data_IF_498050140168
#
_entry.id   IF_498050140168
#
_cell.length_a   1.000
_cell.length_b   1.000
_cell.length_c   1.000
_cell.angle_alpha   90.00
_cell.angle_beta   90.00
_cell.angle_gamma   90.00
#
_symmetry.space_group_name_H-M   'P 1'
#
loop_
_entity.id
_entity.type
_entity.pdbx_description
1 polymer ?
#
# COMPACT_ATOMS: atom_id res chain seq x y z
N UNK A 1 -36.56 43.97 7.07
CA UNK A 1 -36.35 43.88 8.37
C UNK A 1 -36.16 42.51 8.76
N UNK A 2 -35.73 41.39 8.78
CA UNK A 2 -35.67 40.39 9.86
C UNK A 2 -34.58 39.56 9.48
N UNK A 3 -33.83 39.42 10.97
CA UNK A 3 -33.15 38.18 11.41
C UNK A 3 -32.55 37.17 11.31
N UNK A 4 -31.32 37.43 11.20
CA UNK A 4 -30.08 36.47 11.21
C UNK A 4 -30.29 35.75 12.25
N UNK A 5 -30.22 34.62 11.50
CA UNK A 5 -30.50 32.98 12.61
C UNK A 5 -28.92 33.06 12.64
N UNK A 6 -28.42 33.16 14.13
CA UNK A 6 -27.08 32.66 14.20
C UNK A 6 -26.86 30.90 14.68
N UNK A 7 -27.08 30.41 13.67
CA UNK A 7 -26.88 28.90 13.90
C UNK A 7 -25.24 28.31 14.96
N UNK A 8 -25.50 28.41 16.43
CA UNK A 8 -24.69 28.01 17.38
C UNK A 8 -24.92 26.40 17.31
N UNK A 9 -23.81 26.03 16.83
CA UNK A 9 -23.70 24.51 16.98
C UNK A 9 -23.32 24.35 18.31
N UNK A 10 -23.68 23.22 18.73
CA UNK A 10 -24.43 23.09 20.17
C UNK A 10 -22.35 22.43 20.85
N UNK A 11 -21.56 22.98 21.18
CA UNK A 11 -20.43 22.54 21.40
C UNK A 11 -21.23 21.25 22.54
N UNK A 12 -20.31 20.13 21.92
CA UNK A 12 -20.36 19.05 22.96
C UNK A 12 -19.38 19.18 24.61
N UNK A 13 -20.57 19.39 25.64
CA UNK A 13 -20.03 19.73 27.22
C UNK A 13 -18.76 18.44 27.58
N UNK A 14 -19.25 17.70 26.80
CA UNK A 14 -17.89 16.13 26.92
C UNK A 14 -16.56 16.86 26.72
N UNK A 15 -16.32 17.81 26.14
CA UNK A 15 -14.97 18.41 26.28
C UNK A 15 -14.38 19.12 27.24
N UNK A 16 -15.56 19.72 28.17
CA UNK A 16 -15.12 20.66 29.17
C UNK A 16 -14.58 20.04 30.08
N UNK A 17 -14.70 18.44 30.03
CA UNK A 17 -14.60 17.85 31.39
C UNK A 17 -13.19 17.32 31.07
N UNK A 18 -12.30 17.19 30.21
CA UNK A 18 -10.96 17.05 29.72
C UNK A 18 -10.15 17.87 29.56
N UNK A 19 -10.91 19.37 29.30
CA UNK A 19 -9.67 20.75 29.63
C UNK A 19 -9.67 20.77 31.15
N UNK A 20 -10.38 20.15 32.37
CA UNK A 20 -10.11 20.60 33.41
C UNK A 20 -8.55 19.90 34.06
N UNK A 21 -8.51 18.89 33.24
CA UNK A 21 -7.21 17.78 34.04
C UNK A 21 -5.44 18.36 33.51
N UNK A 22 -5.10 19.45 32.90
CA UNK A 22 -3.66 19.59 32.57
C UNK A 22 -3.36 20.67 32.76
N UNK A 23 -3.75 21.34 34.25
CA UNK A 23 -2.94 22.61 34.98
C UNK A 23 -2.10 21.12 35.57
N UNK A 24 -0.73 21.06 34.56
CA UNK A 24 0.46 20.34 34.62
C UNK A 24 0.69 21.14 36.23
N UNK A 25 0.31 21.59 37.33
CA UNK A 25 1.05 21.68 38.48
C UNK A 25 2.50 20.89 38.59
N UNK A 26 3.50 20.99 37.94
CA UNK A 26 4.89 20.44 38.29
C UNK A 26 5.07 20.96 39.47
N UNK A 27 5.09 20.42 40.44
CA UNK A 27 5.97 20.44 41.87
C UNK A 27 7.25 20.96 41.40
N UNK A 28 7.65 22.09 41.90
CA UNK A 28 8.71 22.86 41.40
C UNK A 28 10.27 21.90 42.52
N UNK A 29 10.50 20.19 42.17
CA UNK A 29 10.89 19.93 43.43
C UNK A 29 12.64 20.50 43.39
N UNK A 30 12.73 20.38 45.06
CA UNK A 30 14.34 21.16 45.43
C UNK A 30 15.15 20.23 44.83
N UNK A 31 14.79 19.02 44.08
CA UNK A 31 15.83 18.61 43.11
C UNK A 31 16.65 19.42 41.98
N UNK A 32 15.14 19.93 41.41
CA UNK A 32 16.03 21.19 40.31
C UNK A 32 16.68 22.12 40.59
N UNK A 33 17.70 22.26 41.59
CA UNK A 33 18.41 22.77 42.05
C UNK A 33 19.98 22.23 41.17
N UNK A 34 19.97 20.80 40.82
CA UNK A 34 21.07 20.54 40.18
C UNK A 34 20.44 19.97 39.20
N UNK A 35 21.72 20.71 37.90
CA UNK A 35 21.27 21.08 36.57
C UNK A 35 21.19 19.40 35.59
N UNK A 36 21.84 18.20 36.53
CA UNK A 36 21.40 17.22 36.39
C UNK A 36 20.44 16.59 36.11
N UNK A 37 19.77 16.94 37.03
CA UNK A 37 18.26 16.47 37.64
C UNK A 37 17.53 18.00 36.88
N UNK A 38 17.51 18.73 36.74
CA UNK A 38 16.99 19.36 35.53
C UNK A 38 17.07 19.42 34.44
N UNK A 39 18.39 18.94 33.60
CA UNK A 39 18.27 18.45 32.42
C UNK A 39 17.56 17.22 31.84
N UNK A 40 17.63 16.27 32.73
CA UNK A 40 16.47 15.21 32.98
C UNK A 40 15.10 15.34 32.76
N UNK A 41 14.65 16.30 33.68
CA UNK A 41 13.85 16.42 33.80
C UNK A 41 12.83 17.13 32.30
N UNK A 42 13.50 18.19 32.02
CA UNK A 42 13.09 19.17 31.09
C UNK A 42 13.14 18.15 29.71
N UNK A 43 14.71 17.13 29.54
CA UNK A 43 14.45 16.20 28.41
C UNK A 43 13.07 15.34 28.57
N UNK A 44 12.96 14.85 29.85
CA UNK A 44 11.17 14.00 29.76
C UNK A 44 10.09 14.59 29.11
N UNK A 45 10.03 15.92 30.12
CA UNK A 45 9.08 16.95 29.25
C UNK A 45 8.88 16.85 27.87
N UNK A 46 9.86 17.51 27.27
CA UNK A 46 10.23 17.32 25.85
C UNK A 46 10.15 16.16 24.57
N UNK A 47 10.67 15.54 25.46
CA UNK A 47 10.03 14.02 24.94
C UNK A 47 8.72 13.19 24.89
N UNK A 48 8.66 13.59 26.03
CA UNK A 48 6.57 13.32 26.26
C UNK A 48 5.65 14.11 25.44
N UNK A 49 5.95 15.28 25.49
CA UNK A 49 5.42 16.32 24.12
C UNK A 49 5.19 16.12 23.21
N UNK A 50 6.86 15.73 22.63
CA UNK A 50 6.94 14.91 20.92
C UNK A 50 6.29 14.08 20.73
N UNK A 51 5.72 12.99 21.50
CA UNK A 51 5.40 11.82 21.74
C UNK A 51 3.98 11.98 21.30
N UNK A 52 3.33 12.95 22.03
CA UNK A 52 1.82 13.12 22.02
C UNK A 52 1.55 14.09 21.08
N UNK A 53 2.36 14.84 20.43
CA UNK A 53 2.52 15.48 19.27
C UNK A 53 2.25 14.85 17.91
N UNK A 54 3.04 13.97 17.94
CA UNK A 54 3.38 13.06 16.87
C UNK A 54 1.98 11.99 16.73
N UNK A 55 1.74 11.08 18.02
CA UNK A 55 1.04 10.62 18.15
C UNK A 55 -0.74 10.81 17.04
N UNK A 56 -0.93 12.14 18.25
CA UNK A 56 -2.15 12.92 17.35
C UNK A 56 -1.93 13.52 15.54
N UNK A 57 -1.18 13.78 15.64
CA UNK A 57 -0.67 13.90 13.97
C UNK A 57 -0.60 12.76 13.49
N UNK A 58 -0.94 11.44 13.46
CA UNK A 58 -1.15 10.25 13.05
C UNK A 58 -2.45 9.60 13.33
N UNK A 59 -2.67 10.07 14.45
CA UNK A 59 -4.24 9.78 14.12
C UNK A 59 -5.38 10.90 13.17
N UNK A 60 -4.87 12.12 13.11
CA UNK A 60 -5.10 13.01 11.97
C UNK A 60 -4.91 12.23 10.49
N UNK A 61 -3.83 11.98 10.53
CA UNK A 61 -3.28 11.55 9.12
C UNK A 61 -4.33 10.16 8.75
N UNK A 62 -4.36 8.77 9.68
CA UNK A 62 -4.74 8.24 9.50
C UNK A 62 -6.50 8.50 9.07
N UNK A 63 -7.40 9.31 10.10
CA UNK A 63 -8.56 10.03 10.30
C UNK A 63 -9.18 10.61 8.33
N UNK A 64 -7.88 11.39 7.92
CA UNK A 64 -7.96 12.05 6.82
C UNK A 64 -8.11 10.78 5.34
N UNK A 65 -7.40 10.03 6.09
CA UNK A 65 -7.06 9.20 4.78
C UNK A 65 -8.24 8.29 4.47
N UNK A 66 -8.97 7.73 5.74
CA UNK A 66 -10.08 7.06 6.07
C UNK A 66 -11.34 8.00 5.73
N UNK A 67 -11.47 9.04 5.89
CA UNK A 67 -11.87 10.07 5.34
C UNK A 67 -12.36 9.76 3.55
N UNK A 68 -11.15 10.09 3.01
CA UNK A 68 -11.07 10.08 1.93
C UNK A 68 -10.94 9.17 1.13
N UNK A 69 -10.90 7.65 1.77
CA UNK A 69 -11.36 6.69 1.06
C UNK A 69 -12.58 6.25 1.24
N UNK A 70 -13.66 6.89 2.19
CA UNK A 70 -14.78 6.81 2.59
C UNK A 70 -15.84 7.32 1.11
N UNK A 71 -15.16 8.89 1.04
CA UNK A 71 -15.68 9.64 0.20
C UNK A 71 -15.60 8.94 -0.96
N UNK A 72 -14.19 8.03 -1.72
CA UNK A 72 -14.27 7.61 -2.82
C UNK A 72 -14.91 6.39 -3.27
N UNK A 73 -15.04 5.53 -2.26
CA UNK A 73 -15.62 4.19 -2.07
C UNK A 73 -17.21 4.51 -2.22
N UNK A 74 -18.25 5.69 -2.03
CA UNK A 74 -19.56 6.01 -1.88
C UNK A 74 -19.61 6.88 -3.33
N UNK A 75 -18.70 6.98 -4.03
CA UNK A 75 -18.08 7.50 -5.39
C UNK A 75 -17.60 6.88 -6.73
N UNK A 76 -17.89 5.63 -6.33
CA UNK A 76 -16.90 4.57 -7.42
C UNK A 76 -17.86 4.28 -8.36
N UNK A 77 -18.88 4.82 -8.98
CA UNK A 77 -19.47 4.68 -10.05
C UNK A 77 -18.99 5.38 -11.37
N UNK A 78 -17.94 6.15 -10.58
CA UNK A 78 -16.94 7.29 -11.79
C UNK A 78 -15.96 6.69 -11.86
N UNK A 79 -15.13 6.36 -13.02
CA UNK A 79 -14.04 6.04 -13.59
C UNK A 79 -12.81 7.25 -13.09
N UNK A 80 -11.74 7.20 -12.46
CA UNK A 80 -10.96 8.41 -12.18
C UNK A 80 -11.46 9.12 -11.23
N UNK A 81 -12.46 9.01 -10.71
CA UNK A 81 -13.20 10.32 -9.50
C UNK A 81 -11.85 10.16 -8.33
N UNK A 82 -11.77 9.04 -8.19
CA UNK A 82 -11.11 9.05 -7.17
C UNK A 82 -9.52 9.70 -6.95
N UNK A 83 -8.73 10.01 -7.47
CA UNK A 83 -7.55 10.97 -8.40
C UNK A 83 -8.06 12.21 -8.07
N UNK A 84 -8.78 12.43 -9.14
CA UNK A 84 -9.50 13.93 -8.91
C UNK A 84 -9.67 14.51 -7.61
N UNK A 85 -10.30 13.43 -6.92
CA UNK A 85 -10.89 14.28 -5.50
C UNK A 85 -9.72 14.34 -4.89
N UNK A 86 -8.96 13.52 -4.80
CA UNK A 86 -7.46 13.60 -3.70
C UNK A 86 -6.38 15.28 -4.00
N UNK A 87 -6.62 15.11 -5.62
CA UNK A 87 -5.77 16.39 -6.43
C UNK A 87 -6.93 17.63 -5.73
N UNK A 88 -8.19 17.58 -5.79
CA UNK A 88 -9.05 19.04 -5.42
C UNK A 88 -7.92 19.13 -3.52
N UNK A 89 -8.87 17.69 -3.37
CA UNK A 89 -8.55 18.30 -1.72
C UNK A 89 -6.74 18.67 -1.49
N UNK A 90 -5.86 18.29 -1.99
CA UNK A 90 -4.56 18.84 -2.01
C UNK A 90 -4.67 20.41 -2.08
N UNK A 91 -5.29 20.76 -3.47
CA UNK A 91 -5.38 21.97 -3.03
C UNK A 91 -6.08 22.88 -2.78
N UNK A 92 -7.51 22.62 -1.81
CA UNK A 92 -7.90 23.30 -1.10
C UNK A 92 -7.59 23.54 0.20
N UNK A 93 -6.48 22.83 0.35
CA UNK A 93 -6.00 22.24 1.87
C UNK A 93 -4.43 22.99 1.94
N UNK A 94 -3.91 23.13 0.44
CA UNK A 94 -2.63 23.48 0.92
C UNK A 94 -1.75 22.35 1.10
N UNK A 95 -2.19 21.01 0.56
CA UNK A 95 -1.53 19.68 0.90
C UNK A 95 -0.95 18.79 -0.24
N UNK A 96 0.16 18.29 -0.20
CA UNK A 96 0.54 17.76 -0.88
C UNK A 96 -0.25 16.17 -1.41
N UNK A 97 -0.41 16.48 -3.21
CA UNK A 97 -1.26 15.18 -3.44
C UNK A 97 -0.78 13.97 -3.16
N UNK A 98 0.51 13.60 -3.15
CA UNK A 98 1.30 12.72 -2.51
C UNK A 98 1.07 11.85 -1.67
N UNK A 99 1.34 12.97 -0.36
CA UNK A 99 1.06 13.01 1.08
C UNK A 99 -0.29 12.56 1.34
N UNK A 100 -1.59 13.42 0.74
CA UNK A 100 -2.78 12.79 0.92
C UNK A 100 -3.22 11.47 0.52
N UNK A 101 -2.98 10.73 -0.64
CA UNK A 101 -2.52 9.75 -1.11
C UNK A 101 -1.73 8.81 -0.31
N UNK A 102 -1.03 9.02 0.67
CA UNK A 102 -0.30 8.26 1.72
C UNK A 102 -1.02 8.18 2.79
N UNK A 103 -1.92 8.94 3.20
CA UNK A 103 -2.77 9.09 4.26
C UNK A 103 -4.00 8.33 4.07
N UNK A 104 -4.76 7.99 2.77
CA UNK A 104 -5.40 7.09 2.07
C UNK A 104 -5.12 5.46 2.08
N UNK A 105 -3.81 5.54 1.85
CA UNK A 105 -2.81 4.46 1.84
C UNK A 105 -2.57 3.67 3.23
N UNK A 106 -2.19 4.88 4.27
CA UNK A 106 -2.12 4.56 6.05
C UNK A 106 -3.88 3.56 6.34
N UNK A 107 -5.03 4.46 6.45
CA UNK A 107 -5.74 4.42 6.77
C UNK A 107 -6.50 2.63 5.62
N UNK A 108 -6.21 2.56 5.07
CA UNK A 108 -6.54 1.17 3.69
C UNK A 108 -5.30 0.06 4.35
N UNK A 109 -4.00 0.78 4.81
CA UNK A 109 -3.31 -0.62 5.21
C UNK A 109 -3.68 -1.33 6.70
N UNK A 110 -4.04 -0.44 7.37
CA UNK A 110 -4.46 -0.78 8.73
C UNK A 110 -5.95 -0.20 9.26
N UNK A 111 -6.64 -1.20 8.70
CA UNK A 111 -8.40 -0.95 8.81
C UNK A 111 -8.27 -1.05 10.16
N UNK A 112 -8.80 0.18 11.08
CA UNK A 112 -9.16 -0.13 12.64
C UNK A 112 -10.90 -0.82 12.64
N UNK A 113 -10.76 -1.93 12.25
CA UNK A 113 -11.80 -2.94 12.57
C UNK A 113 -11.86 -3.78 14.05
N UNK A 114 -13.32 -3.30 15.00
CA UNK A 114 -13.39 -3.20 15.97
C UNK A 114 -12.80 -4.52 17.02
N UNK A 115 -12.46 -4.19 18.08
CA UNK A 115 -11.73 -5.53 19.21
C UNK A 115 -10.81 -5.79 18.97
N UNK A 116 -9.63 -6.38 17.76
CA UNK A 116 -9.15 -6.96 17.48
C UNK A 116 -7.75 -7.10 17.35
N UNK A 117 -7.19 -5.64 16.84
CA UNK A 117 -6.20 -5.08 16.63
C UNK A 117 -6.27 -3.56 16.79
N UNK A 118 -5.49 -2.99 17.62
CA UNK A 118 -5.44 -1.31 18.02
C UNK A 118 -4.07 -0.56 17.12
N UNK A 119 -3.80 -0.25 16.31
CA UNK A 119 -2.26 0.86 16.40
C UNK A 119 -2.30 1.80 17.78
N UNK A 120 -1.41 1.72 18.29
CA UNK A 120 -0.89 2.44 19.14
C UNK A 120 -0.55 4.18 18.59
N UNK A 121 -0.22 4.02 17.80
CA UNK A 121 0.46 5.36 17.03
C UNK A 121 1.66 6.31 17.70
N UNK A 122 2.54 4.94 17.90
CA UNK A 122 3.17 5.34 18.76
C UNK A 122 4.51 5.12 17.86
N UNK A 123 5.06 5.14 16.62
CA UNK A 123 6.11 5.03 15.92
C UNK A 123 6.10 6.28 14.90
N UNK A 124 6.84 7.01 14.83
CA UNK A 124 6.93 7.81 13.79
C UNK A 124 6.28 8.21 12.16
N UNK A 125 6.24 8.87 11.96
CA UNK A 125 5.32 8.75 9.92
C UNK A 125 6.24 8.11 9.51
N UNK A 126 7.63 8.13 9.19
CA UNK A 126 8.65 8.07 8.21
C UNK A 126 8.61 6.05 8.59
N UNK A 127 8.44 5.94 10.04
CA UNK A 127 8.21 4.17 9.98
C UNK A 127 7.23 3.42 9.29
N UNK A 128 5.88 4.24 9.58
CA UNK A 128 4.48 3.67 8.86
C UNK A 128 4.99 3.78 7.47
N UNK A 129 5.85 4.79 6.81
CA UNK A 129 5.74 4.69 5.83
C UNK A 129 6.52 3.57 4.68
N UNK A 130 7.24 3.16 5.67
CA UNK A 130 8.74 1.92 5.30
C UNK A 130 7.58 0.73 5.47
N UNK A 131 6.76 0.74 6.45
CA UNK A 131 6.19 -0.70 6.86
C UNK A 131 4.35 -0.77 5.79
N UNK A 132 4.44 0.16 5.49
CA UNK A 132 3.29 0.42 4.58
C UNK A 132 3.62 -0.16 2.62
N UNK A 133 5.22 -0.60 2.64
CA UNK A 133 5.56 -1.40 1.67
C UNK A 133 5.53 -2.88 1.56
N UNK A 134 5.17 -3.06 2.70
CA UNK A 134 5.08 -4.88 2.53
C UNK A 134 3.29 -5.17 1.96
N UNK A 135 3.39 -5.64 1.02
CA UNK A 135 2.72 -6.30 0.46
C UNK A 135 1.52 -7.34 1.49
N UNK A 136 2.18 -8.09 1.98
CA UNK A 136 1.10 -8.97 2.84
C UNK A 136 0.69 -8.19 4.42
N UNK A 137 -0.83 -8.00 4.24
CA UNK A 137 -1.74 -7.90 5.50
C UNK A 137 -1.52 -8.44 6.45
N UNK A 138 -1.11 -9.64 6.54
CA UNK A 138 -0.70 -9.72 7.99
C UNK A 138 0.61 -9.94 8.52
N UNK A 139 1.87 -9.68 7.57
CA UNK A 139 3.02 -9.62 7.61
C UNK A 139 3.42 -8.53 8.34
N UNK A 140 2.72 -7.39 7.06
CA UNK A 140 3.07 -5.54 8.12
C UNK A 140 2.07 -5.78 9.19
N UNK A 141 0.87 -5.86 9.35
CA UNK A 141 0.56 -6.21 11.05
C UNK A 141 1.05 -6.23 11.90
N UNK A 142 1.84 -7.50 11.86
CA UNK A 142 2.64 -8.22 13.13
C UNK A 142 4.15 -7.69 13.25
N UNK A 143 4.48 -7.03 12.16
CA UNK A 143 5.76 -6.55 12.16
C UNK A 143 5.69 -5.05 12.59
N UNK A 144 4.55 -4.04 12.31
CA UNK A 144 3.64 -3.21 12.97
C UNK A 144 3.78 -3.13 14.43
N UNK A 145 3.14 -3.77 15.21
CA UNK A 145 2.85 -4.34 16.14
C UNK A 145 4.24 -4.65 17.27
N UNK A 146 4.90 -5.28 16.42
CA UNK A 146 5.80 -5.68 16.93
C UNK A 146 7.07 -4.51 17.15
N UNK A 147 7.29 -3.56 16.19
CA UNK A 147 7.70 -2.11 15.71
C UNK A 147 7.25 -1.36 17.24
N UNK A 148 6.08 -1.30 16.94
CA UNK A 148 5.54 -0.27 18.55
C UNK A 148 5.82 -1.20 19.66
N UNK A 149 5.52 -2.18 19.96
CA UNK A 149 5.45 -3.15 21.12
C UNK A 149 7.22 -2.62 21.49
N UNK A 150 8.29 -2.84 20.43
CA UNK A 150 9.84 -2.80 21.19
C UNK A 150 10.13 -1.06 20.78
N UNK A 151 9.44 0.10 20.25
CA UNK A 151 9.45 1.20 20.22
C UNK A 151 10.87 1.34 19.03
N UNK A 152 10.70 0.47 17.98
CA UNK A 152 11.38 0.79 16.87
C UNK A 152 12.39 1.81 16.66
N UNK A 153 13.01 2.01 16.01
CA UNK A 153 13.73 3.63 15.28
C UNK A 153 13.46 3.36 13.79
N UNK A 154 13.54 4.49 13.38
CA UNK A 154 13.52 4.46 11.63
C UNK A 154 14.09 3.52 11.15
N UNK A 155 15.67 2.87 11.19
CA UNK A 155 16.65 1.89 11.22
C UNK A 155 16.39 0.72 10.78
N UNK A 156 15.87 0.71 12.20
CA UNK A 156 15.51 -0.73 12.38
C UNK A 156 14.26 -1.34 11.98
N UNK A 157 13.78 -0.04 11.66
CA UNK A 157 12.35 -0.78 10.46
C UNK A 157 12.44 -1.09 9.22
N UNK A 158 13.47 0.30 9.25
CA UNK A 158 13.98 -0.18 7.68
C UNK A 158 14.60 -1.86 7.49
N UNK A 159 15.86 -2.07 8.22
CA UNK A 159 16.85 -3.57 8.45
C UNK A 159 15.52 -4.25 8.08
N UNK A 160 14.12 -4.25 9.30
CA UNK A 160 13.29 -5.42 8.87
C UNK A 160 12.42 -5.12 8.07
N UNK A 161 11.89 -4.51 7.59
CA UNK A 161 11.19 -4.40 6.05
C UNK A 161 11.86 -5.02 4.98
N UNK A 162 13.06 -4.67 4.82
CA UNK A 162 14.37 -4.95 4.06
C UNK A 162 14.47 -6.56 3.52
N UNK A 163 15.14 -6.89 4.99
CA UNK A 163 14.60 -8.40 4.80
C UNK A 163 13.53 -9.33 4.29
N UNK A 164 12.43 -8.32 5.38
CA UNK A 164 10.97 -9.76 4.80
C UNK A 164 10.36 -9.59 3.60
N UNK A 165 11.05 -8.19 2.91
CA UNK A 165 11.10 -7.95 1.11
C UNK A 165 11.53 -9.22 0.44
N UNK A 166 13.27 -8.98 1.10
CA UNK A 166 13.80 -10.18 0.52
C UNK A 166 13.74 -11.70 0.35
N UNK A 167 13.10 -11.59 1.49
CA UNK A 167 12.48 -13.25 1.60
C UNK A 167 11.73 -13.66 0.92
N UNK A 168 10.29 -12.56 0.53
CA UNK A 168 9.53 -13.10 -0.20
C UNK A 168 9.87 -13.25 -1.68
N UNK A 169 11.09 -12.98 -2.49
CA UNK A 169 11.43 -12.71 -3.50
C UNK A 169 12.55 -13.94 -3.67
N UNK A 170 13.49 -13.98 -2.81
CA UNK A 170 13.45 -15.84 -2.83
C UNK A 170 12.96 -16.93 -2.66
N UNK A 171 11.88 -16.72 -2.24
CA UNK A 171 10.63 -18.02 -2.28
C UNK A 171 9.55 -18.13 -3.59
N UNK A 172 9.36 -16.63 -4.33
CA UNK A 172 9.12 -16.46 -5.36
C UNK A 172 9.91 -16.59 -6.56
N UNK A 173 11.15 -17.27 -6.53
CA UNK A 173 11.78 -17.81 -7.55
C UNK A 173 11.24 -18.55 -8.64
N UNK A 174 11.29 -18.49 -9.90
CA UNK A 174 10.96 -18.56 -11.11
C UNK A 174 11.32 -20.27 -10.81
N UNK A 175 10.32 -21.74 -11.07
CA UNK A 175 11.36 -23.18 -11.14
C UNK A 175 12.23 -22.82 -11.50
N UNK A 176 13.57 -24.03 -11.25
CA UNK A 176 14.80 -23.44 -11.52
C UNK A 176 14.57 -24.45 -12.78
N UNK A 177 15.64 -23.65 -13.88
CA UNK A 177 16.06 -24.05 -15.24
C UNK A 177 15.47 -25.57 -15.68
N UNK A 178 16.11 -26.27 -14.55
CA UNK A 178 15.97 -28.08 -14.69
C UNK A 178 14.54 -28.07 -14.15
N UNK A 179 13.66 -27.22 -13.37
CA UNK A 179 12.20 -27.60 -12.76
C UNK A 179 11.52 -27.16 -14.58
N UNK A 180 11.61 -26.45 -14.96
CA UNK A 180 11.03 -25.98 -16.21
C UNK A 180 11.39 -26.96 -17.67
N UNK A 181 12.76 -27.48 -17.54
CA UNK A 181 12.73 -28.68 -18.28
C UNK A 181 11.94 -29.78 -18.05
N UNK A 182 12.27 -30.64 -16.82
CA UNK A 182 11.07 -31.33 -16.54
C UNK A 182 9.44 -31.18 -16.92
N UNK A 183 9.09 -30.07 -16.81
CA UNK A 183 7.48 -29.87 -17.43
C UNK A 183 7.48 -29.43 -18.11
N UNK A 184 8.50 -28.77 -19.02
CA UNK A 184 8.56 -29.17 -20.53
C UNK A 184 8.63 -30.37 -21.48
N UNK A 185 9.21 -31.25 -20.61
CA UNK A 185 9.79 -32.69 -21.18
C UNK A 185 8.59 -33.27 -20.52
N UNK A 186 8.06 -33.13 -19.95
CA UNK A 186 6.60 -34.11 -19.91
C UNK A 186 5.52 -33.74 -20.60
N UNK A 187 5.16 -32.44 -21.01
CA UNK A 187 4.35 -31.52 -21.56
C UNK A 187 4.31 -31.83 -23.24
N UNK A 188 6.01 -31.81 -23.39
CA UNK A 188 6.17 -32.17 -24.82
C UNK A 188 5.64 -33.62 -25.74
N UNK A 189 6.14 -34.22 -24.46
CA UNK A 189 5.70 -35.75 -24.79
C UNK A 189 4.31 -35.42 -25.27
N UNK A 190 3.39 -35.05 -24.16
CA UNK A 190 2.09 -35.28 -24.70
C UNK A 190 1.67 -34.18 -25.81
N UNK A 191 1.89 -33.13 -26.03
CA UNK A 191 1.77 -32.27 -27.46
C UNK A 191 2.24 -33.07 -28.73
N UNK A 192 2.63 -33.92 -28.47
CA UNK A 192 3.72 -34.49 -29.55
C UNK A 192 2.78 -35.85 -30.06
N UNK A 193 1.78 -36.07 -29.30
CA UNK A 193 0.78 -37.25 -29.25
C UNK A 193 -0.35 -36.44 -29.56
N UNK A 194 -0.38 -35.41 -29.16
CA UNK A 194 -1.77 -34.46 -29.60
C UNK A 194 -2.14 -34.00 -31.32
N UNK A 195 -0.46 -33.96 -31.56
CA UNK A 195 -0.51 -33.31 -32.98
C UNK A 195 -0.19 -34.53 -34.03
N UNK A 196 -0.14 -35.64 -33.64
CA UNK A 196 -0.50 -36.37 -34.40
C UNK A 196 -1.83 -36.65 -35.48
N UNK A 197 -3.29 -35.97 -34.31
CA UNK A 197 -4.07 -35.97 -34.42
C UNK A 197 -5.30 -34.83 -34.66
N UNK A 198 -4.42 -33.66 -35.22
CA UNK A 198 -4.93 -32.83 -35.66
C UNK A 198 -4.22 -31.77 -36.53
N UNK A 199 -4.15 -32.12 -38.16
CA UNK A 199 -3.74 -31.77 -39.35
C UNK A 199 -4.15 -31.51 -40.03
N UNK A 200 -4.82 -30.09 -39.69
CA UNK A 200 -5.56 -28.98 -40.26
C UNK A 200 -5.76 -27.49 -39.81
N UNK A 201 -5.20 -27.29 -39.20
CA UNK A 201 -5.06 -25.55 -38.74
C UNK A 201 -4.05 -24.64 -39.75
N UNK A 202 -2.95 -25.17 -40.51
CA UNK A 202 -1.88 -24.55 -40.62
C UNK A 202 -2.07 -23.06 -41.59
N UNK A 203 -3.31 -23.62 -42.19
CA UNK A 203 -3.36 -21.89 -43.25
C UNK A 203 -3.81 -20.55 -41.84
N UNK A 204 -4.39 -21.17 -40.87
CA UNK A 204 -4.73 -20.13 -40.17
C UNK A 204 -3.33 -19.59 -39.70
N UNK A 205 -2.20 -19.84 -39.07
CA UNK A 205 -1.32 -18.96 -38.24
C UNK A 205 -1.05 -18.36 -39.04
N UNK A 206 -0.43 -19.02 -40.88
CA UNK A 206 0.34 -18.11 -41.75
C UNK A 206 -0.17 -16.59 -42.15
N UNK A 207 -1.66 -16.51 -42.39
CA UNK A 207 -2.17 -15.33 -42.85
C UNK A 207 -1.69 -14.17 -41.18
N UNK A 208 -1.79 -14.79 -39.90
CA UNK A 208 -1.72 -13.87 -38.96
C UNK A 208 -0.39 -13.24 -38.65
N UNK A 209 0.56 -14.14 -38.95
CA UNK A 209 2.42 -14.15 -39.15
C UNK A 209 2.41 -13.15 -40.20
N UNK A 210 2.24 -13.19 -41.01
CA UNK A 210 2.85 -12.41 -42.63
C UNK A 210 2.20 -10.95 -42.11
N UNK A 211 0.70 -10.75 -41.58
CA UNK A 211 0.32 -8.95 -40.97
C UNK A 211 1.38 -8.59 -40.02
N UNK A 212 2.07 -9.23 -38.98
CA UNK A 212 2.85 -9.08 -37.65
C UNK A 212 3.88 -8.94 -38.43
N UNK A 213 4.73 -9.23 -39.66
CA UNK A 213 5.90 -8.39 -39.24
C UNK A 213 5.91 -7.44 -40.53
N UNK A 214 4.69 -6.64 -40.84
CA UNK A 214 4.56 -5.24 -41.64
C UNK A 214 4.66 -4.20 -40.65
N UNK A 215 4.09 -4.44 -39.23
CA UNK A 215 3.84 -3.48 -38.16
C UNK A 215 4.45 -4.00 -36.61
N UNK A 216 5.63 -4.13 -36.16
CA UNK A 216 5.82 -4.50 -35.42
C UNK A 216 5.71 -3.63 -34.13
N UNK A 217 5.47 -2.64 -33.88
CA UNK A 217 4.72 -1.90 -33.16
C UNK A 217 3.55 -2.17 -32.54
N UNK A 218 2.73 -2.65 -33.17
CA UNK A 218 1.48 -2.96 -32.84
C UNK A 218 1.33 -4.55 -32.57
N UNK A 219 2.23 -4.86 -32.18
CA UNK A 219 2.33 -6.17 -31.39
C UNK A 219 2.43 -5.85 -29.66
N UNK A 220 3.23 -4.89 -29.55
CA UNK A 220 3.72 -4.36 -28.25
C UNK A 220 2.30 -3.74 -27.91
N UNK A 221 1.17 -2.93 -28.33
CA UNK A 221 0.11 -2.19 -28.17
C UNK A 221 -0.83 -3.35 -27.87
N UNK A 222 -1.23 -4.67 -28.37
CA UNK A 222 -2.42 -5.12 -28.74
C UNK A 222 -2.36 -6.35 -27.49
N UNK A 223 -1.09 -7.05 -27.55
CA UNK A 223 -0.85 -7.83 -26.41
C UNK A 223 -1.12 -7.60 -25.29
N UNK A 224 -0.68 -6.50 -24.43
CA UNK A 224 -1.77 -6.20 -23.17
C UNK A 224 -2.72 -5.91 -23.44
N UNK A 225 -3.60 -5.94 -24.47
CA UNK A 225 -5.18 -5.54 -24.57
C UNK A 225 -5.48 -7.09 -24.07
N UNK A 226 -5.09 -8.21 -24.87
CA UNK A 226 -5.83 -9.47 -25.02
C UNK A 226 -5.75 -10.05 -24.27
N UNK A 227 -4.19 -9.68 -23.05
CA UNK A 227 -4.20 -10.58 -21.81
C UNK A 227 -5.08 -9.81 -20.88
N UNK A 228 -5.87 -8.59 -20.84
CA UNK A 228 -6.48 -7.93 -19.99
C UNK A 228 -7.70 -8.10 -20.45
N UNK A 229 -8.40 -8.96 -21.71
CA UNK A 229 -9.73 -8.85 -21.68
C UNK A 229 -9.82 -10.52 -21.74
N UNK A 230 -9.10 -11.05 -21.13
CA UNK A 230 -8.71 -12.56 -20.91
C UNK A 230 -8.71 -13.23 -22.16
N UNK A 231 -8.56 -12.87 -23.66
CA UNK A 231 -8.46 -13.34 -24.93
C UNK A 231 -7.11 -14.62 -24.68
N UNK A 232 -5.92 -14.24 -23.84
CA UNK A 232 -5.02 -15.29 -23.90
C UNK A 232 -4.80 -15.37 -22.20
N UNK A 233 -4.15 -16.42 -21.88
CA UNK A 233 -3.78 -16.55 -20.29
C UNK A 233 -2.65 -16.20 -19.93
N UNK A 234 -1.28 -16.57 -20.62
CA UNK A 234 -0.20 -15.93 -20.77
C UNK A 234 0.42 -15.88 -22.10
N UNK A 235 1.63 -14.48 -22.11
CA UNK A 235 2.42 -14.37 -22.67
C UNK A 235 3.32 -14.34 -22.38
N UNK A 236 4.49 -15.68 -22.82
CA UNK A 236 5.94 -16.18 -22.49
C UNK A 236 6.39 -15.51 -23.79
N UNK A 237 7.68 -14.63 -23.52
CA UNK A 237 8.37 -13.99 -24.42
C UNK A 237 10.36 -15.02 -23.68
N UNK A 238 10.29 -16.14 -24.91
CA UNK A 238 11.97 -16.91 -24.33
C UNK A 238 13.06 -15.82 -24.67
N UNK A 239 14.17 -15.40 -23.79
CA UNK A 239 15.10 -14.75 -23.88
C UNK A 239 16.01 -15.77 -25.20
N UNK A 240 15.92 -14.95 -26.25
CA UNK A 240 17.08 -14.99 -27.66
C UNK A 240 16.33 -16.33 -28.37
N UNK A 241 16.14 -15.68 -29.36
CA UNK A 241 15.56 -15.75 -30.81
C UNK A 241 14.92 -17.33 -31.28
N UNK A 242 13.96 -17.60 -30.28
CA UNK A 242 12.86 -18.84 -31.16
C UNK A 242 11.23 -18.28 -30.50
N UNK A 243 10.64 -18.44 -31.50
CA UNK A 243 9.44 -17.37 -31.64
C UNK A 243 8.62 -17.60 -30.72
N UNK A 244 7.44 -16.32 -30.86
CA UNK A 244 6.31 -16.26 -29.89
C UNK A 244 5.76 -17.14 -29.53
N UNK A 245 5.26 -17.80 -28.34
CA UNK A 245 4.27 -19.10 -28.40
C UNK A 245 3.43 -18.58 -27.58
N UNK A 246 1.99 -18.08 -28.49
CA UNK A 246 0.44 -17.80 -27.80
C UNK A 246 0.28 -19.36 -27.78
N UNK A 247 -0.87 -19.40 -26.17
CA UNK A 247 -1.60 -20.51 -25.77
C UNK A 247 -2.55 -20.12 -25.97
N UNK A 248 -3.95 -20.35 -26.51
CA UNK A 248 -5.14 -20.30 -26.46
C UNK A 248 -6.47 -21.34 -26.05
N UNK A 249 -7.20 -20.81 -25.12
CA UNK A 249 -8.09 -21.80 -24.46
C UNK A 249 -8.67 -22.70 -25.58
N UNK A 250 -9.00 -24.16 -25.20
CA UNK A 250 -9.54 -24.99 -25.62
C UNK A 250 -11.01 -24.98 -25.29
N UNK A 251 -11.82 -24.50 -26.05
CA UNK A 251 -13.28 -24.29 -25.88
C UNK A 251 -13.50 -25.70 -26.16
#
# INVERSE_FOLDING_TARGET
MNSNSKVALPMNVRNQKEMKAVTLSFPLDRALRDYAALKARVGEVLIAGRKRIEKEFMLMRYHAGFLINEHIRLNSDRSAYGAKAVLKLGEDFDIDYTELTRYAQLARAYPIVGRGQQLRFSLNWKCYRKLMIIKDDKQRWEMTLRAEKNEWNFEEVEAKVQYAIGKEEDEKQPPRLQDLVDVLEKNNVKVLEAQQTFGRFGNLAENLFDRVRAFPFALNVLLPFLVIFGYLDSVSSPQEGSGLLLVGRKT
#
